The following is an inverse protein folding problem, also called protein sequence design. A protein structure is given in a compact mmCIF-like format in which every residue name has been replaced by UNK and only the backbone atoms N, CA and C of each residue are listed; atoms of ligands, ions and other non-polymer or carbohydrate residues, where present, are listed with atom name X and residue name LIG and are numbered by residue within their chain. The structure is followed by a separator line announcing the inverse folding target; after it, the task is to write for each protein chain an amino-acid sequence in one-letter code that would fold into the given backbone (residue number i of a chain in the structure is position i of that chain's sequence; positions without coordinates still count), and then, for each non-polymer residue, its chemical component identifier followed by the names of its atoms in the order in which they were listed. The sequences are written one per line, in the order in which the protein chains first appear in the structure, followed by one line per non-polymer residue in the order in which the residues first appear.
data_IF_124499598929
#
_entry.id   IF_124499598929
#
_cell.length_a   1.000
_cell.length_b   1.000
_cell.length_c   1.000
_cell.angle_alpha   90.00
_cell.angle_beta   90.00
_cell.angle_gamma   90.00
#
_symmetry.space_group_name_H-M   'P 1'
#
loop_
_entity.id
_entity.type
_entity.pdbx_description
1 polymer ?
#
# COMPACT_ATOMS: atom_id res chain seq x y z
N UNK A 1 5.81 -0.49 10.26
CA UNK A 1 4.64 -0.91 9.77
C UNK A 1 3.82 0.09 9.12
N UNK A 2 3.22 -0.17 7.94
CA UNK A 2 2.49 1.36 7.28
C UNK A 2 1.67 1.21 7.79
N UNK A 3 0.93 2.25 8.37
CA UNK A 3 -0.72 2.21 8.84
C UNK A 3 -1.66 3.15 7.62
N UNK A 4 -1.13 3.97 7.17
CA UNK A 4 -1.76 4.79 6.11
C UNK A 4 -1.44 5.04 4.68
N UNK A 5 -1.87 5.01 3.80
CA UNK A 5 -1.28 5.25 2.37
C UNK A 5 -2.27 6.41 1.97
N UNK A 6 -1.97 7.35 0.56
CA UNK A 6 -2.29 8.35 0.09
C UNK A 6 -2.60 7.28 -1.44
N UNK A 7 -3.82 7.01 -1.77
CA UNK A 7 -4.36 6.62 -3.48
C UNK A 7 -4.82 8.00 -4.07
N UNK A 8 -4.18 8.51 -4.92
CA UNK A 8 -4.87 9.57 -5.73
C UNK A 8 -5.20 10.98 -4.89
N UNK A 9 -4.84 11.23 -4.32
CA UNK A 9 -4.94 12.19 -2.88
C UNK A 9 -6.01 12.07 -1.73
N UNK A 10 -6.55 10.36 -1.53
CA UNK A 10 -7.54 9.72 -0.96
C UNK A 10 -6.45 9.09 0.35
N UNK A 11 -6.76 9.46 1.69
CA UNK A 11 -5.91 8.77 2.73
C UNK A 11 -6.89 7.26 2.59
N UNK A 12 -6.12 6.26 2.92
CA UNK A 12 -6.52 5.06 3.51
C UNK A 12 -5.73 4.50 4.49
N UNK A 13 -6.54 4.30 5.14
CA UNK A 13 -6.04 3.54 6.17
C UNK A 13 -5.49 1.88 6.10
N UNK A 14 -4.48 1.41 6.40
CA UNK A 14 -4.25 -0.10 6.23
C UNK A 14 -4.09 -0.33 7.90
N UNK A 15 -5.05 -1.60 7.36
CA UNK A 15 -5.49 -2.57 8.90
C UNK A 15 -4.75 -3.82 8.65
N UNK A 16 -4.23 -4.22 9.75
CA UNK A 16 -3.57 -5.54 9.90
C UNK A 16 -4.43 -6.28 10.73
N UNK A 17 -5.26 -7.47 10.18
CA UNK A 17 -6.27 -8.74 11.11
C UNK A 17 -5.65 -10.05 11.16
N UNK A 18 -6.22 -10.73 11.55
CA UNK A 18 -5.44 -12.21 11.83
C UNK A 18 -7.05 -12.69 11.43
N UNK A 19 -8.07 -12.53 11.83
CA UNK A 19 -9.57 -13.23 11.90
C UNK A 19 -9.96 -13.11 10.57
N UNK A 20 -10.00 -11.90 9.93
CA UNK A 20 -10.67 -11.55 8.55
C UNK A 20 -10.28 -12.48 7.33
N UNK A 21 -9.05 -13.11 8.04
CA UNK A 21 -8.60 -14.03 6.81
C UNK A 21 -8.81 -15.53 6.78
N UNK A 22 -9.56 -16.09 8.01
CA UNK A 22 -8.96 -17.07 8.26
C UNK A 22 -9.99 -18.39 7.61
N UNK A 23 -11.46 -17.87 7.20
CA UNK A 23 -12.59 -18.31 6.65
C UNK A 23 -12.26 -18.55 5.11
N UNK A 24 -11.88 -17.77 4.50
CA UNK A 24 -11.83 -18.11 2.89
C UNK A 24 -10.37 -19.01 2.52
N UNK A 25 -10.24 -19.08 1.34
CA UNK A 25 -8.89 -19.52 1.22
C UNK A 25 -7.57 -18.37 1.32
N UNK A 26 -6.26 -18.70 0.76
CA UNK A 26 -5.55 -17.53 1.12
C UNK A 26 -5.26 -16.50 0.13
N UNK A 27 -6.04 -15.51 1.41
CA UNK A 27 -6.14 -13.99 0.68
C UNK A 27 -5.21 -13.77 2.01
N UNK A 28 -3.84 -12.50 0.81
CA UNK A 28 -3.07 -12.02 1.65
C UNK A 28 -3.86 -10.98 2.08
N UNK A 29 -4.73 -10.26 1.15
CA UNK A 29 -5.48 -8.77 1.51
C UNK A 29 -6.64 -8.56 0.57
N UNK A 30 -7.05 -7.43 1.22
CA UNK A 30 -8.04 -6.73 -0.13
C UNK A 30 -8.36 -5.21 0.54
N UNK A 31 -8.69 -4.57 -0.91
CA UNK A 31 -9.13 -3.19 -0.71
C UNK A 31 -10.47 -2.87 -0.23
N UNK A 32 -11.26 -1.93 0.42
CA UNK A 32 -12.43 -1.47 0.34
C UNK A 32 -12.41 -0.23 -0.12
N UNK A 33 -12.79 0.30 -1.24
CA UNK A 33 -13.23 1.41 -1.59
C UNK A 33 -13.69 2.52 -1.27
N UNK A 34 -14.96 1.90 -1.03
CA UNK A 34 -15.77 2.71 -0.40
C UNK A 34 -15.43 3.71 0.66
N UNK A 35 -15.09 3.13 1.75
CA UNK A 35 -14.37 3.55 2.94
C UNK A 35 -13.00 3.59 3.23
N UNK A 36 -12.30 3.67 2.10
CA UNK A 36 -10.89 3.70 2.00
C UNK A 36 -9.91 3.17 2.69
N UNK A 37 -9.90 1.92 3.20
CA UNK A 37 -9.03 1.04 3.77
C UNK A 37 -8.74 -0.40 3.13
N UNK A 38 -7.74 -0.47 3.73
CA UNK A 38 -6.97 -1.77 3.29
C UNK A 38 -6.78 -2.77 4.32
N UNK A 39 -6.81 -3.88 4.21
CA UNK A 39 -6.77 -4.71 4.76
C UNK A 39 -5.94 -5.92 4.73
N UNK A 40 -4.97 -6.60 5.58
CA UNK A 40 -3.25 -6.87 5.49
C UNK A 40 -3.60 -8.19 6.42
N UNK A 41 -3.52 -9.44 5.49
CA UNK A 41 -3.62 -10.55 7.07
C UNK A 41 -2.21 -10.30 7.81
N UNK A 42 -2.60 -10.55 9.19
CA UNK A 42 -1.35 -10.14 9.37
C UNK A 42 -0.22 -11.13 9.98
N UNK A 43 -1.24 -12.58 10.00
CA UNK A 43 -0.24 -13.87 9.70
C UNK A 43 0.60 -14.18 8.79
N UNK A 44 0.80 -13.60 7.75
CA UNK A 44 1.55 -14.03 7.07
C UNK A 44 3.17 -13.01 7.46
N UNK A 45 4.09 -13.36 6.34
CA UNK A 45 5.66 -12.81 6.19
C UNK A 45 5.61 -11.49 5.95
N UNK A 46 6.73 -11.10 6.84
CA UNK A 46 6.56 -9.24 7.08
C UNK A 46 7.08 -8.89 5.31
N UNK A 47 7.37 -9.46 4.44
CA UNK A 47 7.83 -9.19 2.72
C UNK A 47 6.40 -9.25 2.16
N UNK A 48 5.73 -10.30 2.38
CA UNK A 48 4.31 -10.69 1.65
C UNK A 48 3.60 -9.43 2.04
N UNK A 49 3.78 -9.22 3.35
CA UNK A 49 2.98 -8.33 4.00
C UNK A 49 2.98 -6.81 2.98
N UNK A 50 4.21 -5.95 2.48
CA UNK A 50 4.68 -5.23 1.89
C UNK A 50 3.99 -5.24 0.17
N UNK A 51 4.61 -6.61 0.04
CA UNK A 51 3.96 -6.80 -1.51
C UNK A 51 2.66 -6.91 -1.64
N UNK A 52 1.39 -7.32 -0.62
CA UNK A 52 0.15 -7.25 -0.42
C UNK A 52 -0.08 -5.78 -0.55
N UNK A 53 0.12 -5.02 0.14
CA UNK A 53 0.04 -3.78 0.15
C UNK A 53 0.23 -3.34 -0.90
N UNK A 54 1.49 -3.44 -1.55
CA UNK A 54 1.38 -2.55 -3.04
C UNK A 54 0.66 -3.10 -4.14
N UNK A 55 0.05 -4.55 -3.68
CA UNK A 55 -0.86 -4.71 -4.85
C UNK A 55 -2.27 -4.49 -4.73
N UNK A 56 -2.68 -3.79 -3.19
CA UNK A 56 -3.77 -3.37 -2.93
C UNK A 56 -3.68 -2.03 -3.27
N UNK A 57 -2.49 -1.12 -3.48
CA UNK A 57 -2.64 -0.01 -3.50
C UNK A 57 -2.68 0.17 -4.92
N UNK A 58 -2.04 -0.58 -5.85
CA UNK A 58 -2.41 -0.31 -7.18
C UNK A 58 -3.94 -0.71 -7.68
N UNK A 59 -4.68 -1.33 -7.02
CA UNK A 59 -5.96 -1.84 -7.36
C UNK A 59 -6.71 -0.46 -7.16
N UNK A 60 -6.47 0.39 -6.17
CA UNK A 60 -6.97 1.40 -5.93
C UNK A 60 -6.74 2.18 -6.32
N UNK A 61 -5.58 2.64 -6.71
CA UNK A 61 -5.11 3.60 -8.39
C UNK A 61 -5.76 3.41 -9.35
N UNK A 62 -5.77 2.57 -10.02
CA UNK A 62 -6.33 1.91 -11.13
C UNK A 62 -8.20 2.29 -10.74
N UNK A 63 -8.78 1.72 -10.01
CA UNK A 63 -10.12 2.08 -9.26
C UNK A 63 -10.21 4.03 -9.57
N UNK A 64 -9.35 4.30 -8.56
CA UNK A 64 -9.63 5.75 -8.89
C UNK A 64 -9.44 6.70 -9.91
N UNK A 65 -8.87 6.26 -10.94
CA UNK A 65 -8.32 7.11 -12.10
C UNK A 65 -9.90 6.57 -13.20
N UNK A 66 -10.36 5.72 -12.75
CA UNK A 66 -11.40 5.21 -13.86
C UNK A 66 -10.88 4.26 -14.85
N UNK A 67 -10.15 3.55 -14.41
CA UNK A 67 -9.45 2.00 -15.16
C UNK A 67 -9.75 0.64 -14.57
N UNK A 68 -11.36 0.73 -14.27
CA UNK A 68 -11.79 -0.18 -13.54
C UNK A 68 -11.52 -1.82 -14.17
N UNK A 69 -11.66 -1.65 -15.45
CA UNK A 69 -11.36 -3.09 -16.29
C UNK A 69 -9.56 -3.52 -16.00
N UNK A 70 -8.77 -2.57 -15.85
CA UNK A 70 -7.53 -2.75 -15.60
C UNK A 70 -7.41 -3.49 -13.50
N UNK A 71 -8.36 -2.90 -13.33
CA UNK A 71 -8.18 -2.85 -11.50
C UNK A 71 -8.61 -4.28 -11.46
N UNK A 72 -9.55 -5.11 -12.14
CA UNK A 72 -9.79 -6.47 -12.08
C UNK A 72 -9.15 -7.53 -12.94
N UNK A 73 -7.74 -6.98 -13.86
CA UNK A 73 -6.88 -7.92 -14.15
C UNK A 73 -5.65 -8.15 -13.37
N UNK A 74 -6.01 -9.61 -12.41
CA UNK A 74 -5.22 -9.59 -11.27
C UNK A 74 -3.56 -9.48 -12.12
N UNK A 75 -3.10 -10.32 -13.01
CA UNK A 75 -2.08 -10.31 -13.44
C UNK A 75 -1.40 -9.43 -13.61
N UNK A 76 -2.02 -8.37 -14.55
CA UNK A 76 -1.94 -6.78 -14.73
C UNK A 76 -1.39 -5.74 -13.39
N UNK A 77 -2.24 -6.04 -12.44
CA UNK A 77 -2.20 -5.68 -11.05
C UNK A 77 -0.65 -6.29 -10.35
N UNK A 78 -0.73 -7.47 -10.51
CA UNK A 78 0.49 -8.16 -9.79
C UNK A 78 1.74 -7.75 -10.87
N UNK A 79 1.78 -7.32 -11.59
CA UNK A 79 2.78 -7.13 -12.38
C UNK A 79 3.22 -5.94 -12.06
N UNK A 80 2.45 -4.73 -11.74
CA UNK A 80 2.70 -3.43 -11.47
C UNK A 80 2.85 -3.21 -10.03
N UNK A 81 2.55 -4.22 -9.69
CA UNK A 81 3.28 -4.19 -8.18
C UNK A 81 4.41 -4.95 -7.57
N UNK A 82 4.80 -5.46 -8.60
CA UNK A 82 5.95 -6.51 -8.21
C UNK A 82 6.90 -4.95 -8.94
N UNK A 83 6.67 -4.32 -10.00
CA UNK A 83 7.49 -3.57 -10.88
C UNK A 83 7.59 -2.58 -9.91
N UNK A 84 6.61 -2.11 -9.00
CA UNK A 84 6.75 -0.71 -8.22
C UNK A 84 7.39 -1.12 -6.85
N UNK A 85 7.12 -2.44 -6.31
CA UNK A 85 7.80 -2.90 -5.15
C UNK A 85 9.16 -2.83 -5.45
N UNK A 86 10.06 -3.24 -6.78
CA UNK A 86 10.97 -3.89 -6.67
C UNK A 86 12.00 -2.17 -7.00
N UNK A 87 11.18 -1.54 -7.46
CA UNK A 87 11.96 0.37 -7.67
C UNK A 87 11.87 0.85 -6.47
N UNK A 88 10.90 1.46 -5.93
CA UNK A 88 10.36 2.25 -4.60
C UNK A 88 9.86 1.66 -3.27
N UNK A 89 10.16 2.15 -2.28
CA UNK A 89 9.53 1.85 -1.11
C UNK A 89 9.03 2.44 -0.71
N UNK A 90 7.42 1.26 0.35
CA UNK A 90 6.14 2.09 0.17
C UNK A 90 6.62 2.85 1.91
N UNK A 91 6.27 4.00 2.08
CA UNK A 91 6.62 4.63 3.58
C UNK A 91 5.10 5.16 3.84
N UNK A 92 4.81 5.52 5.23
CA UNK A 92 4.35 6.05 5.72
C UNK A 92 3.76 7.54 5.24
N UNK A 93 2.83 8.10 5.23
CA UNK A 93 2.77 9.49 4.85
C UNK A 93 3.35 10.42 5.58
N UNK A 94 4.23 11.43 5.45
CA UNK A 94 5.17 12.37 6.08
C UNK A 94 6.20 12.18 6.22
N UNK A 95 6.44 10.72 5.46
CA UNK A 95 7.93 10.68 6.17
C UNK A 95 8.64 10.03 4.58
N UNK A 96 9.92 10.20 4.90
CA UNK A 96 10.89 9.74 3.75
C UNK A 96 12.56 9.64 4.19
N UNK A 97 13.18 9.36 3.03
CA UNK A 97 14.43 9.12 3.17
C UNK A 97 15.79 10.16 2.33
N UNK A 98 16.39 10.50 3.18
CA UNK A 98 17.32 11.14 2.55
C UNK A 98 17.90 10.50 1.14
N UNK A 99 18.18 11.69 0.69
CA UNK A 99 19.05 10.58 -0.89
C UNK A 99 20.07 9.80 -0.63
N UNK A 100 21.08 10.08 0.59
CA UNK A 100 22.70 8.94 0.91
C UNK A 100 21.86 7.76 1.38
N UNK A 101 20.40 7.19 1.49
CA UNK A 101 20.41 6.45 1.84
C UNK A 101 20.27 6.19 3.05
N UNK A 102 20.59 6.98 4.12
CA UNK A 102 20.31 7.26 5.53
C UNK A 102 18.53 6.89 5.77
N UNK A 103 18.12 6.42 7.31
CA UNK A 103 16.64 7.20 7.07
C UNK A 103 16.89 8.28 8.01
N UNK A 104 16.55 9.37 7.19
CA UNK A 104 15.75 10.89 7.80
C UNK A 104 14.41 10.49 7.68
N UNK A 105 13.63 10.99 9.04
CA UNK A 105 12.45 10.61 9.17
C UNK A 105 11.78 12.41 9.13
N UNK A 106 11.25 12.59 8.77
CA UNK A 106 10.39 14.38 8.79
C UNK A 106 9.07 14.20 9.21
N UNK A 107 8.67 14.97 10.18
CA UNK A 107 7.85 14.92 10.64
C UNK A 107 6.34 15.86 9.51
N UNK A 108 5.35 15.05 9.44
CA UNK A 108 4.32 15.43 8.42
C UNK A 108 3.91 16.85 8.30
N UNK A 109 4.66 16.82 6.88
CA UNK A 109 4.13 18.88 6.59
C UNK A 109 5.02 19.02 6.56
N UNK A 110 6.50 19.35 7.28
CA UNK A 110 7.86 19.59 7.64
C UNK A 110 8.55 19.66 6.56
N UNK A 111 8.40 19.40 5.15
CA UNK A 111 8.81 19.39 4.02
C UNK A 111 10.60 20.92 3.75
N UNK A 112 10.01 21.26 4.36
CA UNK A 112 10.66 22.75 3.96
C UNK A 112 11.54 22.87 5.33
N UNK A 113 11.52 21.99 6.25
CA UNK A 113 12.74 22.14 7.22
C UNK A 113 13.40 20.96 6.92
N UNK A 114 13.68 20.82 5.72
CA UNK A 114 14.71 19.94 5.19
C UNK A 114 16.16 20.44 4.82
N UNK A 115 16.15 21.85 5.66
CA UNK A 115 17.53 22.72 5.11
C UNK A 115 18.56 22.50 6.08
#
# INVERSE_FOLDING_TARGET
MVTNVNICGIPHDVIYEKDRFQIDDIKFGYIDYANAKIYINEDIAEQLKIETLCHEIIHGILFHIGKQEMSEDENLVQALANAINQSFDIRESGKWISIDGKGMTIGTGALNEQK
#
